data_IF_504047650634
#
_entry.id   IF_504047650634
#
_cell.length_a   1.000
_cell.length_b   1.000
_cell.length_c   1.000
_cell.angle_alpha   90.00
_cell.angle_beta   90.00
_cell.angle_gamma   90.00
#
_symmetry.space_group_name_H-M   'P 1'
#
loop_
_entity.id
_entity.type
_entity.pdbx_description
1 polymer ?
#
# COMPACT_ATOMS: atom_id res chain seq x y z
N UNK A 1 39.45 7.36 50.51
CA UNK A 1 38.29 6.96 51.68
C UNK A 1 37.68 8.01 51.37
N UNK A 2 36.02 8.19 50.26
CA UNK A 2 35.16 6.88 50.59
C UNK A 2 34.30 7.67 51.62
N UNK A 3 33.06 8.07 51.65
CA UNK A 3 32.26 7.45 50.86
C UNK A 3 30.88 8.15 49.73
N UNK A 4 30.76 7.97 48.93
CA UNK A 4 29.97 8.20 47.57
C UNK A 4 28.54 7.06 48.65
N UNK A 5 27.60 7.50 49.33
CA UNK A 5 26.12 7.10 49.24
C UNK A 5 25.21 6.87 47.73
N UNK A 6 25.82 6.40 47.17
CA UNK A 6 24.53 6.24 46.30
C UNK A 6 23.15 5.77 46.86
N UNK A 7 22.38 7.09 47.26
CA UNK A 7 21.00 6.49 47.44
C UNK A 7 20.62 6.00 46.55
N UNK A 8 20.18 4.75 46.31
CA UNK A 8 19.18 3.94 45.60
C UNK A 8 17.93 4.50 45.47
N UNK A 9 18.20 4.68 43.59
CA UNK A 9 16.79 5.15 42.88
C UNK A 9 15.89 4.29 43.75
N UNK A 10 15.31 4.76 44.76
CA UNK A 10 13.33 4.02 44.98
C UNK A 10 12.66 4.87 43.74
N UNK A 11 12.25 3.95 43.19
CA UNK A 11 10.66 4.32 42.53
C UNK A 11 9.89 5.10 42.89
N UNK A 12 9.66 6.32 42.93
CA UNK A 12 8.87 6.95 43.80
C UNK A 12 7.48 6.78 43.10
N UNK A 13 6.70 5.56 43.26
CA UNK A 13 5.42 5.67 43.08
C UNK A 13 4.94 6.33 43.40
N UNK A 14 4.08 7.60 42.82
CA UNK A 14 3.32 8.81 42.76
C UNK A 14 2.63 8.89 44.31
N UNK A 15 3.57 8.88 45.24
CA UNK A 15 3.29 9.62 46.77
C UNK A 15 2.53 10.76 46.99
N UNK A 16 1.67 11.50 47.44
CA UNK A 16 1.42 12.22 48.03
C UNK A 16 2.35 13.33 48.36
N UNK A 17 2.77 14.49 48.42
CA UNK A 17 4.02 14.83 49.17
C UNK A 17 3.30 15.34 50.50
N UNK A 18 3.71 14.87 51.59
CA UNK A 18 3.32 15.69 52.60
C UNK A 18 3.34 16.98 52.90
N UNK A 19 1.80 17.67 53.19
CA UNK A 19 1.53 19.27 53.04
C UNK A 19 1.02 19.55 54.98
N UNK A 20 1.12 20.32 54.86
CA UNK A 20 1.22 20.37 56.22
C UNK A 20 -0.77 20.66 56.35
N UNK A 21 -1.45 22.07 55.19
CA UNK A 21 -2.61 22.22 54.78
C UNK A 21 -2.97 21.72 53.36
N UNK A 22 -3.77 20.82 53.02
CA UNK A 22 -4.42 20.43 51.87
C UNK A 22 -4.81 21.73 51.18
N UNK A 23 -5.38 22.10 51.59
CA UNK A 23 -5.83 23.41 50.66
C UNK A 23 -5.06 24.53 50.28
N UNK A 24 -4.38 24.40 51.10
CA UNK A 24 -3.07 25.67 51.10
C UNK A 24 -2.17 24.95 49.54
N UNK A 25 -1.80 23.77 49.63
CA UNK A 25 -0.92 23.05 49.03
C UNK A 25 -1.76 23.19 47.77
N UNK A 26 -3.10 22.74 47.08
CA UNK A 26 -3.88 22.79 46.22
C UNK A 26 -4.02 24.18 45.73
N UNK A 27 -4.00 25.31 46.03
CA UNK A 27 -3.99 26.50 45.39
C UNK A 27 -2.82 26.98 45.05
N UNK A 28 -1.29 26.28 45.77
CA UNK A 28 -0.28 26.65 45.28
C UNK A 28 0.30 25.97 44.04
N UNK A 29 -0.44 24.80 44.28
CA UNK A 29 -0.32 23.69 42.56
C UNK A 29 -0.80 24.29 41.40
N UNK A 30 -2.21 24.65 41.89
CA UNK A 30 -3.20 25.61 40.65
C UNK A 30 -2.95 26.65 40.20
N UNK A 31 -2.21 27.31 41.18
CA UNK A 31 -1.07 28.81 40.86
C UNK A 31 -0.01 28.45 39.71
N UNK A 32 0.69 27.57 40.00
CA UNK A 32 1.90 26.95 39.41
C UNK A 32 1.56 26.24 37.96
N UNK A 33 0.68 25.65 37.79
CA UNK A 33 -0.08 24.61 36.77
C UNK A 33 -0.33 25.86 35.70
N UNK A 34 -1.30 26.91 36.52
CA UNK A 34 -1.78 28.28 35.30
C UNK A 34 -0.96 28.84 35.09
N UNK A 35 0.51 29.27 35.88
CA UNK A 35 1.98 29.93 35.64
C UNK A 35 2.17 29.20 34.45
N UNK A 36 2.78 27.76 34.50
CA UNK A 36 3.53 27.14 33.40
C UNK A 36 2.52 26.77 32.45
N UNK A 37 1.28 26.98 32.05
CA UNK A 37 0.28 27.18 31.00
C UNK A 37 0.55 28.17 30.82
N UNK A 38 0.20 29.81 31.50
CA UNK A 38 0.60 30.65 30.56
C UNK A 38 2.16 30.79 29.98
N UNK A 39 3.49 30.21 30.87
CA UNK A 39 4.66 30.05 30.14
C UNK A 39 4.47 29.60 28.73
N UNK A 40 4.12 28.45 28.48
CA UNK A 40 3.37 27.68 27.12
C UNK A 40 2.82 27.87 26.41
N UNK A 41 2.13 28.99 26.74
CA UNK A 41 1.68 29.81 25.82
C UNK A 41 2.32 31.19 25.03
N UNK A 42 3.12 31.35 25.74
CA UNK A 42 3.77 32.84 25.33
C UNK A 42 5.46 32.53 24.63
N UNK A 43 5.95 31.31 25.08
CA UNK A 43 7.07 30.85 24.45
C UNK A 43 6.74 30.88 22.90
N UNK A 44 7.94 31.19 22.66
CA UNK A 44 8.00 31.10 21.04
C UNK A 44 8.90 29.99 20.67
N UNK A 45 8.40 29.55 19.41
CA UNK A 45 10.01 28.41 19.03
C UNK A 45 10.90 29.06 18.93
N UNK A 46 11.94 28.56 19.31
CA UNK A 46 13.54 28.88 19.10
C UNK A 46 14.05 28.51 17.89
N UNK A 47 13.34 27.60 17.23
CA UNK A 47 13.67 27.18 15.87
C UNK A 47 12.59 26.81 14.92
N UNK A 48 13.04 27.12 13.80
CA UNK A 48 12.17 27.11 11.96
C UNK A 48 11.72 25.88 12.66
N UNK A 49 10.33 25.75 12.19
CA UNK A 49 9.80 24.33 12.13
C UNK A 49 9.40 23.96 10.81
N UNK A 50 8.77 25.37 9.99
CA UNK A 50 8.68 25.60 8.80
C UNK A 50 8.66 24.15 7.50
N UNK A 51 8.10 23.93 7.07
CA UNK A 51 8.72 23.01 5.92
C UNK A 51 9.32 23.63 4.78
N UNK A 52 10.26 23.06 4.50
CA UNK A 52 10.98 23.24 3.43
C UNK A 52 10.54 23.86 2.11
N UNK A 53 10.80 24.81 1.50
CA UNK A 53 10.19 25.25 0.19
C UNK A 53 10.16 23.78 -0.55
N UNK A 54 9.38 23.30 -1.10
CA UNK A 54 9.12 22.72 -2.06
C UNK A 54 9.45 22.80 -3.97
N UNK A 55 10.38 22.35 -4.32
CA UNK A 55 10.37 22.80 -5.87
C UNK A 55 9.80 21.92 -6.75
N UNK A 56 8.62 22.37 -7.88
CA UNK A 56 7.94 21.29 -8.65
C UNK A 56 8.81 20.58 -9.42
N UNK A 57 9.53 20.42 -9.81
CA UNK A 57 10.87 19.37 -10.30
C UNK A 57 11.21 18.26 -9.20
N UNK A 58 10.83 18.16 -8.18
CA UNK A 58 10.95 17.13 -6.94
C UNK A 58 9.67 16.13 -7.17
N UNK A 59 8.14 16.84 -7.84
CA UNK A 59 7.49 15.71 -7.43
C UNK A 59 6.54 15.67 -9.26
N UNK A 60 7.17 16.33 -9.83
CA UNK A 60 6.59 16.30 -11.20
C UNK A 60 7.71 16.04 -12.25
N UNK A 61 8.12 15.00 -12.56
CA UNK A 61 9.31 14.06 -13.60
C UNK A 61 8.88 14.64 -15.22
N UNK A 62 8.83 16.15 -15.44
CA UNK A 62 8.15 16.59 -16.69
C UNK A 62 8.97 15.67 -17.61
N UNK A 63 10.28 15.66 -17.42
CA UNK A 63 10.91 14.44 -18.52
C UNK A 63 10.30 13.50 -18.74
N UNK A 64 10.11 12.78 -17.84
CA UNK A 64 9.50 11.35 -18.00
C UNK A 64 8.07 11.52 -18.15
N UNK A 65 7.69 12.01 -18.27
CA UNK A 65 6.35 12.27 -19.35
C UNK A 65 6.72 12.77 -20.50
N UNK A 66 7.29 14.00 -20.69
CA UNK A 66 7.78 14.17 -22.07
C UNK A 66 8.35 12.62 -22.73
N UNK A 67 8.91 11.97 -22.42
CA UNK A 67 9.32 11.19 -23.34
C UNK A 67 8.59 9.45 -23.26
N UNK A 68 7.72 9.65 -22.17
CA UNK A 68 6.04 8.65 -22.36
C UNK A 68 5.75 9.27 -23.88
N UNK A 69 4.93 10.47 -23.52
CA UNK A 69 4.53 11.10 -24.83
C UNK A 69 5.05 11.12 -26.27
N UNK A 70 6.53 10.99 -26.53
CA UNK A 70 6.91 10.87 -27.37
C UNK A 70 7.22 8.94 -28.13
N UNK A 71 7.13 8.14 -26.90
CA UNK A 71 7.54 6.81 -27.18
C UNK A 71 5.91 6.59 -27.33
N UNK A 72 4.67 7.10 -27.25
CA UNK A 72 3.37 6.52 -27.34
C UNK A 72 3.16 7.37 -28.67
N UNK A 73 3.30 8.05 -29.01
CA UNK A 73 3.30 9.15 -30.41
C UNK A 73 4.17 8.21 -31.38
N UNK A 74 5.72 7.35 -31.00
CA UNK A 74 6.09 6.64 -32.17
C UNK A 74 5.02 5.57 -32.22
N UNK A 75 4.88 4.86 -31.15
CA UNK A 75 3.92 3.36 -31.54
C UNK A 75 2.62 3.96 -32.21
N UNK A 76 1.84 5.08 -32.04
CA UNK A 76 0.61 5.18 -32.81
C UNK A 76 1.16 5.40 -34.62
N UNK A 77 2.46 6.08 -34.80
CA UNK A 77 2.62 6.13 -35.57
C UNK A 77 2.92 4.60 -36.70
N UNK A 78 3.69 4.40 -35.75
CA UNK A 78 3.83 2.82 -36.38
C UNK A 78 2.59 1.74 -36.71
N UNK A 79 1.60 1.80 -35.95
CA UNK A 79 0.37 1.29 -35.81
C UNK A 79 -0.40 1.89 -36.74
N UNK A 80 -0.28 3.21 -37.21
CA UNK A 80 -1.26 3.65 -38.37
C UNK A 80 -0.43 2.89 -39.66
N UNK A 81 0.60 2.96 -39.57
CA UNK A 81 1.92 2.71 -40.51
C UNK A 81 1.32 0.82 -40.82
N UNK A 82 1.16 0.41 -40.38
CA UNK A 82 0.75 -1.31 -40.12
C UNK A 82 -0.59 -1.57 -40.59
N UNK A 83 -1.63 -0.94 -39.60
CA UNK A 83 -2.63 -0.69 -40.44
C UNK A 83 -2.88 -0.82 -42.00
N UNK A 84 -2.56 0.70 -42.45
CA UNK A 84 -2.15 0.88 -43.65
C UNK A 84 -1.35 -0.32 -44.46
N UNK A 85 -0.62 -0.94 -44.43
CA UNK A 85 0.26 -2.23 -45.32
C UNK A 85 -0.82 -3.13 -45.00
N UNK A 86 -1.81 -3.57 -44.10
CA UNK A 86 -2.36 -4.40 -43.64
C UNK A 86 -3.62 -4.22 -44.78
N UNK A 87 -4.48 -3.18 -44.54
CA UNK A 87 -5.22 -2.79 -45.61
C UNK A 87 -5.02 -2.91 -46.81
N UNK A 88 -3.16 -2.69 -47.32
CA UNK A 88 -3.13 -2.58 -48.62
C UNK A 88 -3.47 -4.36 -48.85
N UNK A 89 -2.56 -5.14 -48.10
CA UNK A 89 -2.80 -6.36 -48.25
C UNK A 89 -3.58 -7.05 -48.45
N UNK A 90 -4.82 -7.04 -47.90
CA UNK A 90 -6.15 -7.44 -47.99
C UNK A 90 -6.36 -7.48 -49.22
N UNK A 91 -6.45 -6.06 -49.77
CA UNK A 91 -7.46 -5.21 -50.88
C UNK A 91 -6.41 -6.05 -52.05
N UNK A 92 -5.50 -6.51 -51.64
CA UNK A 92 -4.51 -6.38 -53.17
C UNK A 92 -5.05 -8.11 -53.40
N UNK A 93 -5.44 -8.72 -54.23
CA UNK A 93 -5.52 -10.19 -55.06
C UNK A 93 -4.25 -10.68 -55.18
N UNK A 94 -3.87 -12.19 -53.63
CA UNK A 94 -3.09 -12.46 -53.32
C UNK A 94 -2.40 -13.54 -54.78
N UNK A 95 -1.44 -12.50 -55.39
CA UNK A 95 -0.77 -13.58 -56.11
C UNK A 95 -0.74 -15.21 -56.46
N UNK A 96 -0.15 -15.05 -54.93
CA UNK A 96 0.23 -16.63 -54.16
C UNK A 96 -0.73 -17.66 -53.63
N UNK A 97 -1.76 -16.95 -53.46
CA UNK A 97 -2.92 -17.76 -52.09
C UNK A 97 -3.62 -19.14 -52.76
N UNK A 98 -3.04 -19.81 -53.94
CA UNK A 98 -3.42 -21.25 -53.95
C UNK A 98 -1.84 -22.25 -53.87
N UNK A 99 -2.35 -22.26 -52.31
CA UNK A 99 -1.60 -23.19 -52.04
C UNK A 99 -1.92 -24.65 -52.48
N UNK A 100 -1.13 -25.45 -53.41
CA UNK A 100 -1.04 -26.97 -53.80
C UNK A 100 -2.01 -27.58 -52.96
N UNK A 101 -2.74 -28.51 -53.00
CA UNK A 101 -2.75 -29.41 -51.98
C UNK A 101 -1.90 -30.80 -52.15
N UNK A 102 -1.40 -30.06 -51.18
CA UNK A 102 -0.16 -31.87 -50.67
C UNK A 102 1.24 -31.10 -50.03
N UNK A 103 0.64 -29.76 -50.03
CA UNK A 103 2.00 -29.06 -49.33
C UNK A 103 2.35 -29.42 -47.98
N UNK A 104 3.29 -30.66 -47.54
CA UNK A 104 3.72 -30.98 -46.21
C UNK A 104 3.51 -29.82 -45.17
N UNK A 105 3.12 -30.79 -43.69
CA UNK A 105 3.42 -29.57 -42.89
C UNK A 105 4.36 -29.12 -42.29
N UNK A 106 4.50 -27.81 -41.82
CA UNK A 106 5.62 -27.44 -41.82
C UNK A 106 6.81 -28.47 -41.08
N UNK A 107 8.19 -28.27 -41.55
CA UNK A 107 9.15 -29.37 -41.09
C UNK A 107 9.32 -29.47 -39.38
N UNK A 108 8.76 -28.03 -38.34
CA UNK A 108 8.99 -28.01 -37.54
C UNK A 108 7.10 -28.26 -36.58
N UNK A 109 6.27 -28.75 -37.13
CA UNK A 109 5.11 -29.08 -36.59
C UNK A 109 4.60 -30.11 -35.78
N UNK A 110 5.78 -31.59 -35.63
CA UNK A 110 5.88 -32.38 -34.73
C UNK A 110 6.30 -31.44 -33.50
N UNK A 111 7.34 -31.03 -33.76
CA UNK A 111 8.20 -30.29 -33.06
C UNK A 111 7.19 -29.81 -31.92
N UNK A 112 6.61 -28.75 -32.61
CA UNK A 112 5.74 -27.77 -31.79
C UNK A 112 4.92 -28.40 -31.31
N UNK A 113 3.87 -29.57 -31.82
CA UNK A 113 2.67 -30.37 -31.25
C UNK A 113 3.19 -30.89 -30.03
N UNK A 114 4.63 -31.58 -29.83
CA UNK A 114 5.12 -32.30 -28.88
C UNK A 114 5.32 -31.23 -27.82
N UNK A 115 6.06 -30.44 -28.32
CA UNK A 115 6.36 -28.78 -27.12
C UNK A 115 4.60 -28.77 -26.48
N UNK A 116 3.99 -28.78 -27.11
CA UNK A 116 2.45 -27.99 -26.80
C UNK A 116 1.62 -29.05 -26.19
N UNK A 117 2.15 -30.24 -25.95
CA UNK A 117 1.65 -31.20 -25.36
C UNK A 117 2.21 -31.75 -24.24
N UNK A 118 3.78 -31.29 -23.60
CA UNK A 118 4.64 -31.23 -22.84
C UNK A 118 3.80 -29.94 -22.13
N UNK A 119 3.88 -28.74 -22.54
CA UNK A 119 3.36 -27.35 -21.49
C UNK A 119 1.96 -27.93 -21.36
N UNK A 120 1.08 -28.55 -21.83
CA UNK A 120 -0.33 -29.16 -21.55
C UNK A 120 0.00 -29.68 -20.46
N UNK A 121 0.89 -30.76 -20.74
CA UNK A 121 0.67 -31.71 -19.09
C UNK A 121 1.14 -31.22 -18.20
N UNK A 122 2.07 -30.17 -18.16
CA UNK A 122 3.31 -29.49 -16.88
C UNK A 122 1.83 -28.70 -16.55
N UNK A 123 1.39 -27.64 -17.61
CA UNK A 123 0.09 -27.01 -16.75
C UNK A 123 -0.88 -27.76 -15.83
N UNK A 124 -1.42 -29.21 -16.46
CA UNK A 124 -2.07 -29.90 -15.83
C UNK A 124 -1.81 -30.27 -14.11
N UNK A 125 -0.65 -30.91 -14.37
CA UNK A 125 0.58 -31.12 -13.12
C UNK A 125 0.42 -30.07 -12.29
N UNK A 126 0.60 -28.66 -12.75
CA UNK A 126 0.86 -27.67 -11.81
C UNK A 126 -0.66 -27.33 -10.69
N UNK A 127 -2.12 -27.29 -11.86
CA UNK A 127 -2.93 -26.70 -11.50
C UNK A 127 -3.40 -27.79 -10.31
N UNK A 128 -3.12 -29.24 -10.82
CA UNK A 128 -3.37 -30.57 -9.45
C UNK A 128 -2.77 -30.02 -8.48
N UNK A 129 -1.38 -29.52 -8.44
CA UNK A 129 -0.86 -29.50 -7.18
C UNK A 129 -1.66 -28.13 -6.82
N UNK A 130 -1.80 -26.74 -7.08
CA UNK A 130 -2.33 -25.98 -6.53
C UNK A 130 -3.85 -26.31 -5.87
N UNK A 131 -4.67 -27.08 -6.63
CA UNK A 131 -5.96 -27.22 -5.81
C UNK A 131 -5.98 -28.19 -5.11
N UNK A 132 -5.21 -29.01 -5.14
CA UNK A 132 -4.87 -30.29 -3.96
C UNK A 132 -3.90 -29.74 -2.58
N UNK A 133 -3.44 -28.53 -2.66
CA UNK A 133 -2.16 -27.74 -2.15
C UNK A 133 -3.44 -27.22 -0.76
N UNK A 134 -3.45 -27.95 0.36
CA UNK A 134 -4.25 -27.19 1.41
C UNK A 134 -3.64 -25.89 1.61
N UNK A 135 -4.86 -24.85 2.24
CA UNK A 135 -4.11 -23.49 2.73
C UNK A 135 -3.60 -23.88 3.96
N UNK A 136 -2.05 -22.96 3.82
CA UNK A 136 -1.17 -23.15 4.95
C UNK A 136 -1.35 -22.52 5.96
N UNK A 137 -2.34 -20.90 6.00
CA UNK A 137 -2.97 -20.23 7.11
C UNK A 137 -4.75 -20.26 6.91
N UNK A 138 -4.92 -20.97 8.16
CA UNK A 138 -6.53 -20.80 8.51
C UNK A 138 -6.92 -19.45 8.70
N UNK A 139 -7.66 -18.88 8.10
CA UNK A 139 -8.17 -17.22 8.57
C UNK A 139 -9.05 -17.20 9.63
N UNK A 140 -10.03 -18.20 9.44
CA UNK A 140 -11.00 -18.62 10.95
C UNK A 140 -10.06 -18.41 12.57
N UNK A 141 -8.80 -18.98 12.41
CA UNK A 141 -7.83 -19.40 13.48
C UNK A 141 -7.67 -17.72 13.85
N UNK A 142 -6.97 -17.28 12.93
CA UNK A 142 -6.52 -15.94 12.70
C UNK A 142 -7.39 -15.13 13.44
N UNK A 143 -8.96 -14.92 13.09
CA UNK A 143 -9.55 -13.85 13.38
C UNK A 143 -10.32 -14.85 14.63
N UNK A 144 -10.02 -15.66 14.76
CA UNK A 144 -10.31 -16.32 16.91
C UNK A 144 -9.06 -15.11 17.36
N UNK A 145 -7.81 -15.53 17.30
CA UNK A 145 -6.59 -15.11 17.61
C UNK A 145 -6.42 -13.72 17.87
N UNK A 146 -7.25 -12.99 17.00
CA UNK A 146 -7.25 -11.21 16.85
C UNK A 146 -8.38 -10.93 18.16
N UNK A 147 -9.26 -11.46 17.73
CA UNK A 147 -10.72 -11.30 18.95
C UNK A 147 -10.15 -11.59 20.19
N UNK A 148 -9.41 -12.45 20.87
CA UNK A 148 -8.78 -12.51 21.77
C UNK A 148 -7.85 -11.69 22.02
N UNK A 149 -6.74 -11.15 21.31
CA UNK A 149 -6.37 -10.76 21.47
C UNK A 149 -6.07 -8.99 21.70
N UNK A 150 -7.37 -8.53 21.26
CA UNK A 150 -7.61 -7.37 20.52
C UNK A 150 -8.91 -7.17 22.43
N UNK A 151 -9.72 -8.62 22.95
CA UNK A 151 -9.79 -8.81 24.15
C UNK A 151 -8.73 -8.33 25.25
N UNK A 152 -7.84 -8.94 25.07
CA UNK A 152 -6.76 -9.16 25.96
C UNK A 152 -6.09 -7.71 26.21
N UNK A 153 -5.86 -7.01 24.98
CA UNK A 153 -5.57 -5.32 25.08
C UNK A 153 -6.63 -4.31 26.14
N UNK A 154 -7.84 -4.88 25.36
CA UNK A 154 -8.75 -3.94 26.24
C UNK A 154 -8.66 -4.05 27.87
N UNK A 155 -8.21 -5.27 28.39
CA UNK A 155 -8.04 -5.90 29.82
C UNK A 155 -6.55 -4.69 30.06
N UNK A 156 -5.38 -4.70 29.48
CA UNK A 156 -4.63 -4.85 29.84
C UNK A 156 -4.29 -2.75 29.68
N UNK A 157 -4.91 -2.77 28.74
CA UNK A 157 -4.84 -0.88 28.43
C UNK A 157 -5.28 -0.10 29.70
N UNK A 158 -4.73 0.86 30.15
CA UNK A 158 -4.58 2.12 31.45
C UNK A 158 -5.48 2.86 30.33
N UNK A 159 -6.18 2.94 29.01
CA UNK A 159 -6.39 4.04 27.91
C UNK A 159 -7.30 3.28 27.09
N UNK A 160 -8.65 4.01 26.79
CA UNK A 160 -9.47 2.72 25.47
C UNK A 160 -8.75 2.64 24.59
N UNK A 161 -8.90 1.33 24.45
CA UNK A 161 -8.00 0.29 23.31
C UNK A 161 -9.28 0.78 22.26
N UNK A 162 -8.72 1.25 21.09
CA UNK A 162 -9.21 0.97 19.77
C UNK A 162 -8.51 0.08 18.53
N UNK A 163 -9.26 -0.98 18.35
CA UNK A 163 -8.79 -1.46 17.10
C UNK A 163 -8.99 -1.52 16.22
N UNK A 164 -7.56 -1.63 15.21
CA UNK A 164 -7.08 -0.74 14.29
C UNK A 164 -6.60 0.79 13.98
N UNK A 165 -6.49 1.40 15.17
CA UNK A 165 -5.72 2.63 14.72
C UNK A 165 -3.80 2.31 15.88
N UNK A 166 -3.81 1.93 14.50
CA UNK A 166 -1.93 1.48 14.95
C UNK A 166 -1.67 2.98 13.97
N UNK A 167 -1.53 4.09 14.94
CA UNK A 167 -0.57 5.10 13.91
C UNK A 167 -1.06 5.35 12.98
N UNK A 168 -2.40 5.47 12.98
CA UNK A 168 -2.84 6.53 11.43
C UNK A 168 -2.94 7.87 12.12
N UNK A 169 -1.96 8.47 10.73
CA UNK A 169 -1.88 9.59 10.62
C UNK A 169 -3.47 10.38 10.26
N UNK A 170 -3.27 11.35 10.74
CA UNK A 170 -5.11 11.76 10.53
C UNK A 170 -5.42 11.62 9.08
N UNK A 171 -6.33 10.83 8.89
CA UNK A 171 -7.12 10.34 7.57
C UNK A 171 -7.73 11.76 6.20
N UNK A 172 -6.36 11.83 5.49
CA UNK A 172 -6.43 13.09 4.46
C UNK A 172 -8.04 12.12 3.86
N UNK A 173 -9.32 12.99 4.18
CA UNK A 173 -10.29 12.83 3.26
C UNK A 173 -9.74 13.13 1.62
N UNK A 174 -9.57 12.28 1.10
CA UNK A 174 -9.74 12.45 -0.35
C UNK A 174 -10.32 12.64 -0.53
N UNK A 175 -11.07 13.82 -1.07
CA UNK A 175 -12.34 14.05 -1.78
C UNK A 175 -12.70 13.43 -3.46
N UNK A 176 -11.95 12.59 -3.58
CA UNK A 176 -11.53 12.23 -5.27
C UNK A 176 -11.51 10.71 -5.64
N UNK A 177 -12.02 10.07 -4.98
CA UNK A 177 -12.52 8.32 -5.69
C UNK A 177 -13.67 9.01 -6.88
N UNK A 178 -12.64 8.42 -8.01
CA UNK A 178 -13.60 8.52 -9.03
C UNK A 178 -14.31 7.29 -9.01
N UNK A 179 -16.02 7.79 -9.22
CA UNK A 179 -16.98 6.85 -9.57
C UNK A 179 -16.20 5.48 -10.56
N UNK A 180 -16.53 4.49 -9.83
CA UNK A 180 -16.31 3.25 -10.29
C UNK A 180 -18.20 3.04 -10.98
N UNK A 181 -18.12 3.45 -12.34
CA UNK A 181 -19.51 2.97 -12.84
C UNK A 181 -19.45 1.50 -12.88
N UNK A 182 -20.72 1.34 -12.66
CA UNK A 182 -21.38 -0.37 -12.62
C UNK A 182 -21.27 -0.70 -14.48
N UNK A 183 -20.54 -1.63 -14.79
CA UNK A 183 -21.10 -2.11 -16.07
C UNK A 183 -22.17 -2.92 -15.66
N UNK A 184 -23.29 -2.55 -16.72
CA UNK A 184 -24.35 -2.56 -16.90
C UNK A 184 -23.98 -3.78 -17.95
N UNK A 185 -24.96 -5.14 -17.19
CA UNK A 185 -24.74 -6.39 -17.82
C UNK A 185 -26.14 -5.73 -19.10
N UNK A 186 -25.20 -5.63 -20.39
CA UNK A 186 -26.40 -5.62 -21.33
C UNK A 186 -26.90 -7.17 -21.80
N UNK A 187 -28.42 -7.48 -21.78
CA UNK A 187 -28.73 -8.89 -22.32
C UNK A 187 -28.23 -8.64 -23.39
N UNK A 188 -28.01 -10.04 -24.13
CA UNK A 188 -27.92 -10.43 -25.34
C UNK A 188 -29.30 -10.76 -26.18
N UNK A 189 -28.94 -10.12 -27.48
CA UNK A 189 -29.62 -10.99 -27.91
C UNK A 189 -29.26 -10.96 -29.86
#
# INVERSE_FOLDING_TARGET
NSFCTLLSSVNFMHRAQPVANARCADRVNERNYNAHRQRLATVKPSIDIKPPKMYPHLYQKLKKAQLEEERCATIERDNRTLVKRMTEIMHRPGIDSKRPPGMVASLNHVRRKQELERITRENHSLLQRIQERAPTYNHLQWEQDREQNEALCERICKFPYRPGQTGAAPAYTDSTSPQREAIEDRPEA
#
